data_IF_401507316305
#
_entry.id   IF_401507316305
#
_cell.length_a   1.000
_cell.length_b   1.000
_cell.length_c   1.000
_cell.angle_alpha   90.00
_cell.angle_beta   90.00
_cell.angle_gamma   90.00
#
_symmetry.space_group_name_H-M   'P 1'
#
loop_
_entity.id
_entity.type
_entity.pdbx_description
1 polymer ?
#
# COMPACT_ATOMS: atom_id res chain seq x y z
N UNK A 1 -84.13 37.77 25.02
CA UNK A 1 -84.16 36.76 24.08
C UNK A 1 -82.52 36.83 24.05
N UNK A 2 -81.73 35.68 24.48
CA UNK A 2 -80.49 35.34 24.45
C UNK A 2 -80.36 34.39 22.85
N UNK A 3 -79.21 35.05 22.47
CA UNK A 3 -78.36 34.23 21.42
C UNK A 3 -77.18 34.65 21.13
N UNK A 4 -75.65 34.25 21.68
CA UNK A 4 -74.98 33.03 21.27
C UNK A 4 -73.55 33.50 20.94
N UNK A 5 -72.64 33.42 21.87
CA UNK A 5 -71.11 33.82 20.70
C UNK A 5 -70.48 32.36 20.94
N UNK A 6 -70.51 31.90 20.14
CA UNK A 6 -69.26 30.65 19.67
C UNK A 6 -68.42 30.31 19.18
N UNK A 7 -66.94 30.13 19.01
CA UNK A 7 -65.76 29.43 17.68
C UNK A 7 -65.01 30.60 17.58
N UNK A 8 -63.73 30.69 17.72
CA UNK A 8 -62.35 30.67 17.07
C UNK A 8 -61.23 29.87 18.29
N UNK A 9 -61.39 28.32 18.32
CA UNK A 9 -60.29 27.75 18.84
C UNK A 9 -60.44 26.59 17.40
N UNK A 10 -59.70 26.97 16.53
CA UNK A 10 -59.29 25.41 15.96
C UNK A 10 -58.31 26.03 14.41
N UNK A 11 -57.05 26.80 14.45
CA UNK A 11 -56.42 26.62 14.00
C UNK A 11 -54.63 26.93 14.25
N UNK A 12 -54.80 26.87 15.48
CA UNK A 12 -52.60 26.71 15.81
C UNK A 12 -52.11 24.66 15.97
N UNK A 13 -52.82 24.13 16.21
CA UNK A 13 -52.77 22.91 16.38
C UNK A 13 -52.54 21.84 15.28
N UNK A 14 -52.90 22.45 13.97
CA UNK A 14 -51.93 21.84 12.81
C UNK A 14 -50.93 22.32 12.19
N UNK A 15 -50.54 23.51 12.59
CA UNK A 15 -49.00 23.91 12.00
C UNK A 15 -47.72 23.14 12.64
N UNK A 16 -47.87 22.72 13.99
CA UNK A 16 -46.99 21.99 15.25
C UNK A 16 -46.92 20.30 14.95
N UNK A 17 -47.77 20.18 13.60
CA UNK A 17 -47.90 18.46 13.81
C UNK A 17 -46.70 18.47 11.84
N UNK A 18 -47.27 19.16 11.57
CA UNK A 18 -46.36 19.40 10.05
C UNK A 18 -44.58 19.76 10.06
N UNK A 19 -44.44 20.39 11.16
CA UNK A 19 -42.81 20.81 11.67
C UNK A 19 -42.44 19.34 12.03
N UNK A 20 -43.10 18.82 13.17
CA UNK A 20 -42.64 17.62 13.61
C UNK A 20 -42.38 16.33 12.54
N UNK A 21 -43.15 16.42 11.40
CA UNK A 21 -43.18 15.42 10.59
C UNK A 21 -42.29 15.44 9.39
N UNK A 22 -41.54 16.57 9.28
CA UNK A 22 -40.63 17.47 8.72
C UNK A 22 -39.13 16.98 9.22
N UNK A 23 -38.81 16.79 10.24
CA UNK A 23 -37.56 16.88 11.01
C UNK A 23 -37.28 15.04 11.66
N UNK A 24 -38.39 14.20 10.91
CA UNK A 24 -38.38 12.89 11.45
C UNK A 24 -37.67 11.97 9.63
N UNK A 25 -37.84 13.02 8.88
CA UNK A 25 -37.10 12.48 7.28
C UNK A 25 -36.41 12.96 6.60
N UNK A 26 -35.00 13.53 7.74
CA UNK A 26 -33.52 13.60 7.38
C UNK A 26 -32.45 12.83 7.86
N UNK A 27 -33.22 12.04 8.55
CA UNK A 27 -31.96 10.82 8.88
C UNK A 27 -31.47 9.60 7.68
N UNK A 28 -31.40 10.05 7.02
CA UNK A 28 -30.70 9.29 5.65
C UNK A 28 -29.68 9.15 5.83
N UNK A 29 -29.13 8.01 6.71
CA UNK A 29 -27.67 7.43 7.49
C UNK A 29 -27.25 6.75 6.05
N UNK A 30 -26.26 7.52 5.65
CA UNK A 30 -25.37 6.84 4.44
C UNK A 30 -24.90 5.53 5.00
N UNK A 31 -25.37 4.54 5.44
CA UNK A 31 -24.90 3.31 5.63
C UNK A 31 -24.04 2.60 4.77
N UNK A 32 -22.52 2.85 5.43
CA UNK A 32 -21.29 2.24 4.73
C UNK A 32 -22.09 0.64 4.89
N UNK A 33 -22.85 0.30 3.34
CA UNK A 33 -23.53 -0.77 3.11
C UNK A 33 -22.17 -2.16 3.12
N UNK A 34 -22.18 -2.52 4.38
CA UNK A 34 -21.10 -3.73 4.77
C UNK A 34 -22.35 -4.85 4.74
N UNK A 35 -21.38 -5.90 3.96
CA UNK A 35 -21.90 -7.52 4.86
C UNK A 35 -20.58 -8.04 5.79
N UNK A 36 -21.07 -8.98 6.53
CA UNK A 36 -20.32 -9.62 7.44
C UNK A 36 -20.83 -11.31 7.47
N UNK A 37 -19.97 -12.17 7.44
CA UNK A 37 -20.75 -13.20 7.53
C UNK A 37 -19.29 -14.08 8.34
N UNK A 38 -18.81 -14.74 9.70
CA UNK A 38 -18.46 -15.52 9.55
C UNK A 38 -17.94 -16.82 8.88
N UNK A 39 -16.46 -17.35 8.85
CA UNK A 39 -15.83 -18.43 8.10
C UNK A 39 -15.69 -19.36 9.47
N UNK A 40 -15.90 -20.60 8.50
CA UNK A 40 -15.64 -21.92 9.52
C UNK A 40 -14.21 -22.56 8.79
N UNK A 41 -13.37 -22.33 8.22
CA UNK A 41 -11.92 -22.12 7.45
C UNK A 41 -11.19 -22.65 8.89
N UNK A 42 -10.76 -24.26 8.58
CA UNK A 42 -9.70 -24.53 9.32
C UNK A 42 -8.20 -24.09 8.78
N UNK A 43 -7.35 -24.08 9.79
CA UNK A 43 -6.08 -23.05 9.84
C UNK A 43 -5.39 -24.13 8.39
N UNK A 44 -5.00 -25.36 7.99
CA UNK A 44 -4.78 -25.76 7.27
C UNK A 44 -5.50 -26.72 5.62
N UNK A 45 -6.86 -26.36 5.50
CA UNK A 45 -7.41 -26.02 4.59
C UNK A 45 -6.92 -25.18 3.25
N UNK A 46 -6.76 -25.22 2.00
CA UNK A 46 -6.83 -23.57 0.86
C UNK A 46 -7.95 -23.25 0.84
N UNK A 47 -8.16 -21.54 1.27
CA UNK A 47 -9.24 -20.84 0.79
C UNK A 47 -8.68 -20.12 -0.51
N UNK A 48 -9.25 -20.36 -1.08
CA UNK A 48 -9.66 -19.85 -2.69
C UNK A 48 -10.40 -18.54 -2.87
N UNK A 49 -9.92 -17.72 -3.36
CA UNK A 49 -10.66 -16.26 -3.51
C UNK A 49 -10.47 -16.21 -4.32
N UNK A 50 -11.59 -15.56 -5.44
CA UNK A 50 -11.96 -14.82 -6.93
C UNK A 50 -13.50 -13.35 -6.46
N UNK A 51 -12.16 -12.91 -7.39
CA UNK A 51 -12.79 -11.91 -7.21
C UNK A 51 -12.67 -10.61 -8.48
N UNK A 52 -13.12 -10.14 -9.51
CA UNK A 52 -13.10 -9.78 -10.91
C UNK A 52 -11.90 -8.14 -10.29
N UNK A 53 -12.70 -7.61 -9.74
CA UNK A 53 -12.04 -6.28 -9.42
C UNK A 53 -12.64 -5.41 -8.25
N UNK A 54 -11.73 -4.84 -8.19
CA UNK A 54 -11.69 -4.24 -6.22
C UNK A 54 -10.84 -4.81 -5.68
N UNK A 55 -10.87 -4.31 -4.34
CA UNK A 55 -9.67 -4.85 -3.21
C UNK A 55 -9.67 -5.75 -2.88
N UNK A 56 -8.64 -6.85 -2.28
CA UNK A 56 -9.08 -8.07 -1.76
C UNK A 56 -7.88 -7.68 -0.53
N UNK A 57 -8.68 -7.77 0.48
CA UNK A 57 -7.15 -7.69 1.71
C UNK A 57 -7.09 -8.85 2.50
N UNK A 58 -6.67 -10.07 2.04
CA UNK A 58 -6.20 -11.11 3.33
C UNK A 58 -5.75 -10.87 4.54
N UNK A 59 -6.48 -10.77 5.73
CA UNK A 59 -5.61 -10.79 6.95
C UNK A 59 -5.16 -11.93 7.84
N UNK A 60 -4.15 -12.44 8.10
CA UNK A 60 -3.96 -13.48 8.94
C UNK A 60 -3.36 -12.60 10.37
N UNK A 61 -4.21 -13.45 11.50
CA UNK A 61 -4.35 -12.66 12.44
C UNK A 61 -4.44 -13.75 13.64
N UNK A 62 -3.62 -13.57 15.15
CA UNK A 62 -3.62 -14.58 16.23
C UNK A 62 -4.54 -14.14 17.26
N UNK A 63 -4.99 -13.06 17.44
CA UNK A 63 -6.12 -12.80 18.06
C UNK A 63 -7.29 -13.69 18.18
N UNK A 64 -7.39 -14.59 19.41
CA UNK A 64 -8.27 -15.83 19.78
C UNK A 64 -10.05 -14.84 19.41
N UNK A 65 -9.79 -13.98 19.34
CA UNK A 65 -10.81 -13.13 19.42
C UNK A 65 -11.23 -12.61 18.18
N UNK A 66 -10.24 -12.62 17.21
CA UNK A 66 -10.64 -12.46 15.71
C UNK A 66 -10.86 -13.65 15.17
N UNK A 67 -12.38 -14.33 15.16
CA UNK A 67 -12.98 -15.01 14.53
C UNK A 67 -12.82 -15.12 13.13
N UNK A 68 -12.51 -16.32 12.43
CA UNK A 68 -12.34 -16.39 10.66
C UNK A 68 -13.33 -15.43 10.32
N UNK A 69 -13.33 -14.53 9.38
CA UNK A 69 -14.84 -13.65 9.15
C UNK A 69 -14.53 -12.75 7.79
N UNK A 70 -15.72 -13.06 7.20
CA UNK A 70 -15.66 -12.39 5.42
C UNK A 70 -16.65 -10.77 5.81
N UNK A 71 -15.72 -9.74 5.77
CA UNK A 71 -16.36 -8.78 5.24
C UNK A 71 -16.72 -8.05 4.04
N UNK A 72 -17.27 -7.56 3.94
CA UNK A 72 -17.77 -6.89 2.31
C UNK A 72 -18.19 -5.66 2.71
N UNK A 73 -17.84 -5.01 1.38
CA UNK A 73 -17.64 -3.21 1.33
C UNK A 73 -18.15 -3.15 -0.05
N UNK A 74 -19.22 -1.95 -0.47
CA UNK A 74 -18.98 -1.31 -2.10
C UNK A 74 -18.92 0.04 -2.21
N UNK A 75 -18.39 0.45 -3.14
CA UNK A 75 -18.35 2.12 -3.37
C UNK A 75 -19.78 2.24 -3.96
N UNK A 76 -21.04 1.56 -4.09
CA UNK A 76 -22.40 1.76 -4.82
C UNK A 76 -23.69 1.71 -4.13
N UNK A 77 -23.63 0.80 -4.94
CA UNK A 77 -24.77 -0.14 -3.90
C UNK A 77 -24.65 -1.12 -3.23
N UNK A 78 -25.59 -1.33 -2.06
CA UNK A 78 -25.21 -2.54 -0.96
C UNK A 78 -24.84 -4.00 -1.51
N UNK A 79 -23.83 -4.41 -0.84
CA UNK A 79 -23.41 -5.68 -0.81
C UNK A 79 -24.47 -6.15 -0.73
N UNK A 80 -25.19 -7.46 -1.41
CA UNK A 80 -26.46 -7.97 -1.15
C UNK A 80 -25.91 -9.64 -1.16
N UNK A 81 -26.47 -10.22 -0.15
CA UNK A 81 -25.87 -11.90 0.23
C UNK A 81 -25.80 -12.76 -0.89
N UNK A 82 -26.54 -12.63 -2.08
CA UNK A 82 -26.06 -12.83 -3.86
C UNK A 82 -24.81 -12.78 -4.59
N UNK A 83 -23.90 -11.41 -4.02
CA UNK A 83 -23.15 -11.22 -4.40
C UNK A 83 -22.10 -11.87 -4.30
N UNK A 84 -21.46 -12.79 -3.08
CA UNK A 84 -20.51 -13.33 -1.95
C UNK A 84 -20.82 -14.60 -1.91
N UNK A 85 -20.53 -15.62 -3.12
CA UNK A 85 -21.02 -17.06 -3.06
C UNK A 85 -20.00 -17.39 -2.09
N UNK A 86 -20.12 -17.75 -0.90
CA UNK A 86 -19.17 -18.25 0.36
C UNK A 86 -19.52 -20.11 0.32
N UNK A 87 -18.37 -21.00 -0.04
CA UNK A 87 -18.74 -21.93 -0.29
C UNK A 87 -17.67 -22.74 1.04
N UNK A 88 -17.35 -23.73 1.36
CA UNK A 88 -16.46 -24.25 2.54
C UNK A 88 -15.01 -24.08 2.90
N UNK A 89 -14.22 -23.93 1.30
CA UNK A 89 -13.44 -23.78 1.00
C UNK A 89 -12.87 -22.40 -0.10
N UNK A 90 -13.86 -22.00 -0.84
CA UNK A 90 -13.87 -20.77 -1.67
C UNK A 90 -14.88 -19.55 -1.83
N UNK A 91 -14.49 -18.30 -1.97
CA UNK A 91 -15.20 -17.26 -1.51
C UNK A 91 -14.95 -16.51 -3.38
N UNK A 92 -16.34 -16.65 -3.80
CA UNK A 92 -16.42 -16.21 -5.11
C UNK A 92 -17.29 -14.46 -5.34
N UNK A 93 -16.41 -13.37 -5.30
CA UNK A 93 -17.43 -12.00 -5.16
C UNK A 93 -17.76 -12.12 -6.78
N UNK A 94 -19.53 -12.25 -7.12
CA UNK A 94 -20.31 -11.98 -8.61
C UNK A 94 -19.52 -10.35 -8.84
N UNK A 95 -19.61 -10.22 -10.17
CA UNK A 95 -19.18 -9.40 -10.75
C UNK A 95 -20.87 -8.03 -10.72
N UNK A 96 -20.28 -7.12 -10.53
CA UNK A 96 -21.04 -5.85 -10.85
C UNK A 96 -20.79 -5.08 -11.11
N UNK A 97 -21.27 -3.93 -11.64
CA UNK A 97 -20.62 -2.28 -12.03
C UNK A 97 -20.00 -1.51 -11.21
N UNK A 98 -20.36 -1.69 -10.24
CA UNK A 98 -19.33 -1.41 -8.62
C UNK A 98 -18.51 -2.28 -8.24
N UNK A 99 -17.76 -1.49 -7.35
CA UNK A 99 -16.36 -2.06 -7.06
C UNK A 99 -16.80 -2.81 -5.46
N UNK A 100 -17.00 -4.22 -5.21
CA UNK A 100 -16.98 -4.79 -4.02
C UNK A 100 -15.51 -5.40 -3.71
N UNK A 101 -15.14 -4.49 -2.49
CA UNK A 101 -14.06 -4.61 -1.62
C UNK A 101 -14.17 -5.64 -0.71
N UNK A 102 -13.46 -7.15 -0.23
CA UNK A 102 -13.28 -7.17 0.35
C UNK A 102 -11.95 -7.58 1.23
N UNK A 103 -12.63 -8.07 2.68
CA UNK A 103 -11.63 -8.02 3.94
C UNK A 103 -12.20 -9.38 4.32
N UNK A 104 -11.21 -10.35 4.49
CA UNK A 104 -10.76 -11.73 4.89
C UNK A 104 -9.61 -11.98 6.01
N UNK A 105 -10.11 -12.35 6.91
CA UNK A 105 -9.78 -12.84 8.24
C UNK A 105 -9.46 -14.24 8.36
N UNK A 106 -8.20 -14.71 8.71
CA UNK A 106 -8.03 -15.95 8.19
C UNK A 106 -7.12 -16.30 9.67
N UNK A 107 -6.93 -17.36 10.63
CA UNK A 107 -6.24 -18.21 11.18
C UNK A 107 -4.64 -17.71 10.73
N UNK A 108 -3.52 -17.58 11.45
CA UNK A 108 -2.44 -17.58 11.32
C UNK A 108 -1.72 -18.91 10.79
N UNK A 109 -0.56 -18.93 10.00
CA UNK A 109 -0.65 -20.00 9.01
C UNK A 109 -1.81 -20.69 8.10
N UNK A 110 -2.48 -20.13 7.66
CA UNK A 110 -2.87 -20.26 6.73
C UNK A 110 -3.17 -20.53 5.50
N UNK A 111 -3.76 -21.34 4.57
CA UNK A 111 -2.95 -21.21 3.38
C UNK A 111 -4.19 -20.54 2.63
N UNK A 112 -3.97 -19.29 1.76
CA UNK A 112 -4.73 -18.87 0.63
C UNK A 112 -3.76 -19.15 -0.59
N UNK A 113 -5.21 -18.99 -1.88
CA UNK A 113 -4.77 -18.83 -2.70
C UNK A 113 -5.64 -17.75 -3.43
N UNK A 114 -5.40 -16.49 -3.85
CA UNK A 114 -6.15 -15.13 -4.48
C UNK A 114 -6.11 -14.90 -5.68
N UNK A 115 -7.29 -15.14 -6.46
CA UNK A 115 -7.46 -14.68 -7.44
C UNK A 115 -8.39 -13.96 -8.68
N UNK A 116 -7.39 -12.71 -9.19
CA UNK A 116 -8.56 -11.44 -9.46
C UNK A 116 -7.62 -10.75 -11.01
N UNK A 117 -8.54 -10.56 -12.10
CA UNK A 117 -8.29 -9.51 -13.09
C UNK A 117 -7.76 -8.09 -13.05
N UNK A 118 -8.05 -7.51 -12.07
CA UNK A 118 -7.98 -6.14 -12.29
C UNK A 118 -8.13 -6.02 -10.09
N UNK A 119 -7.29 -4.41 -9.73
CA UNK A 119 -7.47 -4.10 -8.35
C UNK A 119 -6.09 -4.13 -7.56
N UNK A 120 -6.10 -4.22 -6.32
CA UNK A 120 -4.97 -4.34 -5.58
C UNK A 120 -5.56 -5.69 -4.40
N UNK A 121 -4.45 -6.42 -4.36
CA UNK A 121 -4.52 -7.45 -3.35
C UNK A 121 -3.62 -7.19 -1.84
N UNK A 122 -4.22 -6.82 -0.93
CA UNK A 122 -3.22 -7.11 0.44
C UNK A 122 -3.23 -8.49 0.65
N UNK A 123 -1.86 -8.58 1.23
CA UNK A 123 -1.72 -10.00 2.20
C UNK A 123 -0.85 -9.81 2.98
N UNK A 124 -1.73 -10.31 4.18
CA UNK A 124 -1.29 -9.13 5.61
C UNK A 124 -0.89 -10.44 6.65
N UNK A 125 0.24 -10.46 7.25
CA UNK A 125 0.56 -11.46 8.40
C UNK A 125 1.47 -12.59 8.03
N UNK A 126 1.54 -13.61 8.76
CA UNK A 126 2.13 -14.61 9.06
C UNK A 126 0.96 -15.81 8.11
N UNK A 127 1.71 -16.57 6.84
CA UNK A 127 0.86 -17.61 6.28
C UNK A 127 1.83 -18.48 6.08
N UNK A 128 1.13 -19.85 5.48
CA UNK A 128 2.05 -21.24 5.60
C UNK A 128 2.15 -20.96 3.84
N UNK A 129 1.33 -20.47 3.03
CA UNK A 129 1.06 -20.27 2.07
C UNK A 129 0.34 -19.28 1.05
N UNK A 130 0.94 -18.13 0.71
CA UNK A 130 -0.49 -17.24 0.04
C UNK A 130 0.59 -17.17 -1.75
N UNK A 131 -0.61 -18.34 -2.46
CA UNK A 131 -0.35 -18.01 -3.96
C UNK A 131 -1.58 -16.49 -4.46
N UNK A 132 -1.02 -16.03 -4.89
CA UNK A 132 -1.51 -14.88 -5.83
C UNK A 132 -1.41 -14.77 -6.98
N UNK A 133 -2.84 -14.72 -7.81
CA UNK A 133 -2.71 -14.62 -9.27
C UNK A 133 -3.63 -13.54 -9.57
N UNK A 134 -3.11 -12.36 -10.88
CA UNK A 134 -3.45 -11.41 -11.17
C UNK A 134 -3.42 -10.67 -12.52
N UNK A 135 -3.91 -10.14 -13.24
CA UNK A 135 -3.44 -9.69 -14.46
C UNK A 135 -2.85 -8.58 -14.46
N UNK A 136 -3.80 -7.78 -14.16
CA UNK A 136 -3.35 -6.17 -14.21
C UNK A 136 -3.30 -5.35 -12.43
N UNK A 137 -3.40 -6.17 -11.52
CA UNK A 137 -3.56 -5.67 -10.57
C UNK A 137 -2.11 -5.24 -9.78
N UNK A 138 -2.66 -4.85 -8.30
CA UNK A 138 -1.22 -4.41 -7.42
C UNK A 138 -1.12 -5.75 -6.30
N UNK A 139 -0.21 -6.31 -6.11
CA UNK A 139 -0.07 -7.19 -5.03
C UNK A 139 1.10 -6.63 -3.70
N UNK A 140 0.04 -6.14 -2.41
CA UNK A 140 1.08 -6.04 -2.10
C UNK A 140 1.11 -6.75 -0.59
N UNK A 141 1.90 -7.22 -0.14
CA UNK A 141 2.27 -8.16 0.71
C UNK A 141 3.32 -7.91 2.10
N UNK A 142 2.06 -7.89 3.12
CA UNK A 142 3.23 -7.10 4.29
C UNK A 142 3.40 -8.95 5.34
N UNK A 143 4.71 -9.02 5.12
CA UNK A 143 4.85 -10.73 5.84
C UNK A 143 6.08 -10.66 6.30
N UNK A 144 5.99 -11.56 7.34
CA UNK A 144 7.61 -11.64 8.37
C UNK A 144 8.78 -12.17 7.30
N UNK A 145 10.03 -11.89 7.88
CA UNK A 145 11.25 -11.74 6.60
C UNK A 145 12.00 -12.80 7.65
N UNK A 146 11.46 -13.79 8.26
CA UNK A 146 12.57 -14.54 9.05
C UNK A 146 12.65 -15.82 8.47
N UNK A 147 11.71 -16.48 7.73
CA UNK A 147 11.97 -17.40 6.94
C UNK A 147 11.10 -17.14 5.52
N UNK A 148 11.12 -16.42 5.00
CA UNK A 148 10.45 -16.18 3.50
C UNK A 148 10.94 -16.83 2.10
N UNK A 149 10.32 -17.98 1.84
CA UNK A 149 10.54 -18.07 0.21
C UNK A 149 9.39 -17.63 -0.60
N UNK A 150 10.01 -16.75 -1.43
CA UNK A 150 9.19 -16.13 -2.53
C UNK A 150 9.55 -16.49 -3.89
N UNK A 151 8.14 -16.45 -4.98
CA UNK A 151 8.67 -16.74 -6.18
C UNK A 151 7.44 -15.62 -6.56
N UNK A 152 8.16 -14.63 -7.48
CA UNK A 152 7.10 -13.38 -8.39
C UNK A 152 7.57 -13.61 -10.20
N UNK A 153 6.37 -13.56 -10.99
CA UNK A 153 6.28 -14.16 -11.75
C UNK A 153 5.52 -12.85 -12.86
N UNK A 154 6.18 -12.26 -13.51
CA UNK A 154 5.50 -11.41 -14.72
C UNK A 154 5.40 -12.20 -15.93
N UNK A 155 4.07 -12.16 -16.77
CA UNK A 155 3.97 -12.83 -17.85
C UNK A 155 3.98 -12.19 -19.10
N UNK A 156 3.98 -11.07 -19.22
CA UNK A 156 3.34 -9.98 -19.89
C UNK A 156 4.01 -9.00 -20.53
N UNK A 157 5.00 -8.34 -19.58
CA UNK A 157 5.41 -6.98 -18.96
C UNK A 157 6.50 -7.13 -18.10
N UNK A 158 7.96 -6.38 -18.49
CA UNK A 158 8.89 -5.81 -17.11
C UNK A 158 8.35 -5.75 -15.98
N UNK A 159 9.30 -6.12 -14.82
CA UNK A 159 8.93 -6.59 -13.68
C UNK A 159 8.85 -5.21 -13.29
N UNK A 160 7.37 -5.15 -12.41
CA UNK A 160 7.57 -3.69 -11.63
C UNK A 160 7.22 -3.83 -10.14
N UNK A 161 8.02 -3.49 -9.66
CA UNK A 161 8.41 -4.18 -7.92
C UNK A 161 9.05 -3.04 -7.12
N UNK A 162 8.60 -2.25 -5.85
CA UNK A 162 8.86 -2.35 -4.98
C UNK A 162 9.50 -3.09 -3.74
N UNK A 163 10.42 -3.04 -2.77
CA UNK A 163 10.87 -3.79 -1.87
C UNK A 163 11.25 -3.08 -1.18
N UNK A 164 11.58 -3.52 0.45
CA UNK A 164 12.25 -3.00 1.50
C UNK A 164 13.34 -3.83 1.73
N UNK A 165 13.45 -5.23 1.31
CA UNK A 165 14.62 -5.42 1.38
C UNK A 165 15.13 -5.88 0.06
N UNK A 166 16.61 -6.09 -0.14
CA UNK A 166 17.32 -6.32 -1.38
C UNK A 166 16.77 -8.00 -2.39
N UNK A 167 16.27 -8.00 -3.56
CA UNK A 167 15.22 -8.83 -4.11
C UNK A 167 16.74 -9.08 -4.78
N UNK A 168 16.82 -10.37 -5.31
CA UNK A 168 17.88 -11.26 -6.24
C UNK A 168 18.06 -10.41 -7.53
N UNK A 169 18.80 -10.51 -8.61
CA UNK A 169 18.09 -9.93 -9.68
C UNK A 169 17.53 -10.65 -10.99
N UNK A 170 16.29 -9.69 -11.08
CA UNK A 170 15.44 -10.63 -12.35
C UNK A 170 16.19 -11.28 -13.50
N UNK A 171 15.39 -12.68 -13.55
CA UNK A 171 15.64 -13.65 -14.35
C UNK A 171 14.42 -13.18 -15.64
N UNK A 172 15.15 -13.34 -16.99
CA UNK A 172 14.59 -12.84 -18.08
C UNK A 172 14.11 -14.59 -18.76
N UNK A 173 13.03 -15.14 -18.55
CA UNK A 173 12.48 -16.28 -19.15
C UNK A 173 12.51 -16.67 -20.53
N UNK A 174 12.17 -17.61 -21.12
CA UNK A 174 11.47 -17.54 -22.99
C UNK A 174 9.99 -16.67 -22.72
N UNK A 175 9.74 -16.05 -23.90
CA UNK A 175 8.39 -15.66 -24.60
C UNK A 175 8.02 -14.37 -23.36
N UNK A 176 9.43 -13.57 -22.97
CA UNK A 176 8.72 -12.55 -22.30
C UNK A 176 8.57 -12.36 -20.69
N UNK A 177 8.78 -14.06 -20.02
CA UNK A 177 8.38 -13.96 -18.47
C UNK A 177 9.72 -13.35 -18.27
N UNK A 178 9.53 -12.94 -17.16
CA UNK A 178 10.27 -12.89 -16.02
C UNK A 178 10.06 -13.22 -14.31
N UNK A 179 11.16 -13.60 -14.09
CA UNK A 179 10.73 -14.04 -12.76
C UNK A 179 12.19 -13.70 -11.50
N UNK A 180 11.59 -13.05 -10.37
CA UNK A 180 12.16 -13.11 -9.29
C UNK A 180 12.29 -14.00 -8.05
N UNK A 181 13.15 -14.80 -7.72
CA UNK A 181 12.79 -16.00 -6.37
C UNK A 181 14.14 -16.00 -5.88
N UNK A 182 14.09 -16.20 -4.52
CA UNK A 182 14.90 -16.15 -3.27
C UNK A 182 14.50 -17.15 -2.31
N UNK A 183 15.14 -16.96 -1.16
CA UNK A 183 14.88 -17.40 0.13
C UNK A 183 15.70 -15.90 1.05
N UNK A 184 14.96 -15.34 2.11
CA UNK A 184 14.89 -14.25 2.66
C UNK A 184 15.22 -15.51 4.57
N UNK A 185 15.66 -15.22 5.45
CA UNK A 185 15.77 -15.61 6.61
C UNK A 185 17.44 -16.01 6.95
N UNK A 186 17.77 -16.78 8.25
CA UNK A 186 18.86 -17.23 8.49
C UNK A 186 19.76 -18.86 7.83
N UNK A 187 18.74 -19.27 7.48
CA UNK A 187 18.73 -20.53 6.76
C UNK A 187 19.44 -19.50 4.80
N UNK A 188 18.85 -18.47 4.45
CA UNK A 188 19.35 -18.39 3.12
C UNK A 188 21.12 -18.33 3.29
N UNK A 189 21.57 -17.93 4.57
CA UNK A 189 23.21 -17.55 4.58
C UNK A 189 23.67 -19.02 4.22
N UNK A 190 22.81 -20.00 5.01
CA UNK A 190 23.66 -21.78 4.57
C UNK A 190 23.85 -21.99 3.03
N UNK A 191 23.37 -21.78 2.58
CA UNK A 191 22.97 -22.25 0.65
C UNK A 191 24.36 -21.59 0.35
N UNK A 192 24.76 -19.85 0.52
CA UNK A 192 25.59 -19.05 0.08
C UNK A 192 27.08 -19.68 0.24
N UNK A 193 27.31 -20.23 1.19
CA UNK A 193 28.84 -20.53 1.38
C UNK A 193 28.83 -21.97 1.07
N UNK A 194 28.58 -22.58 -0.23
CA UNK A 194 28.41 -23.94 -0.28
C UNK A 194 28.49 -24.10 -2.01
N UNK A 195 28.66 -22.44 -2.75
CA UNK A 195 28.94 -22.57 -4.36
C UNK A 195 30.27 -22.59 -4.97
N UNK A 196 31.38 -22.89 -4.86
CA UNK A 196 32.03 -22.38 -5.57
C UNK A 196 32.16 -21.87 -7.36
N UNK A 197 32.65 -21.50 -8.01
CA UNK A 197 31.96 -21.05 -9.63
C UNK A 197 32.41 -22.28 -10.10
N UNK A 198 32.24 -22.89 -11.26
CA UNK A 198 33.25 -23.58 -12.32
C UNK A 198 32.62 -22.92 -13.35
N UNK A 199 32.68 -22.44 -14.12
CA UNK A 199 32.82 -22.15 -15.77
C UNK A 199 33.61 -23.01 -16.63
N UNK A 200 32.47 -23.52 -17.28
CA UNK A 200 33.31 -23.56 -18.69
C UNK A 200 32.31 -25.15 -19.48
N UNK A 201 32.65 -24.69 -20.86
CA UNK A 201 31.67 -25.15 -21.79
C UNK A 201 31.30 -26.52 -22.18
N UNK A 202 30.37 -27.02 -23.21
CA UNK A 202 30.68 -27.88 -24.25
C UNK A 202 29.82 -29.12 -24.01
N UNK A 203 29.19 -29.56 -24.79
CA UNK A 203 27.83 -30.39 -25.57
C UNK A 203 28.47 -32.20 -25.22
N UNK A 204 27.24 -32.17 -25.02
CA UNK A 204 26.71 -33.67 -26.27
C UNK A 204 25.61 -34.48 -25.57
N UNK A 205 24.58 -34.94 -26.47
CA UNK A 205 23.77 -36.39 -26.73
C UNK A 205 23.72 -37.22 -25.19
N UNK A 206 22.40 -37.72 -25.11
CA UNK A 206 21.74 -38.07 -25.53
C UNK A 206 21.74 -39.53 -25.46
N UNK A 207 20.14 -40.02 -24.49
CA UNK A 207 19.46 -41.10 -24.83
C UNK A 207 18.84 -41.47 -23.36
N UNK A 208 17.28 -41.87 -23.94
CA UNK A 208 16.11 -42.34 -22.88
C UNK A 208 16.22 -43.73 -22.16
N UNK A 209 15.45 -43.75 -21.07
CA UNK A 209 14.99 -44.90 -21.12
C UNK A 209 13.96 -44.69 -20.18
N UNK A 210 12.58 -45.57 -19.87
CA UNK A 210 11.60 -45.56 -19.38
C UNK A 210 11.93 -45.99 -17.67
N UNK A 211 10.67 -45.28 -17.04
CA UNK A 211 10.20 -46.10 -15.77
C UNK A 211 9.79 -47.30 -15.06
N UNK A 212 9.95 -47.74 -14.19
CA UNK A 212 8.81 -48.76 -13.72
C UNK A 212 8.97 -48.58 -12.26
N UNK A 213 7.70 -48.87 -11.71
CA UNK A 213 7.60 -48.63 -10.37
C UNK A 213 7.41 -49.72 -9.17
N UNK A 214 7.46 -49.71 -7.84
CA UNK A 214 6.27 -50.10 -6.85
C UNK A 214 7.32 -51.18 -5.88
N UNK A 215 7.71 -50.40 -4.79
CA UNK A 215 6.83 -51.44 -3.57
C UNK A 215 7.31 -52.44 -3.50
N UNK A 216 8.15 -53.16 -2.20
CA UNK A 216 7.62 -53.85 -0.99
C UNK A 216 8.61 -53.58 0.28
N UNK A 217 7.77 -52.81 1.73
CA UNK A 217 8.10 -53.01 3.25
C UNK A 217 8.63 -54.00 3.89
N UNK A 218 9.63 -54.46 4.71
CA UNK A 218 9.79 -55.07 6.04
C UNK A 218 9.73 -54.86 6.74
N UNK A 219 9.85 -55.17 8.56
CA UNK A 219 9.91 -54.70 9.56
C UNK A 219 10.84 -54.81 10.37
N UNK A 220 10.58 -54.30 11.74
CA UNK A 220 11.40 -54.84 12.73
C UNK A 220 11.69 -53.38 14.11
N UNK A 221 11.10 -53.51 15.24
CA UNK A 221 11.17 -52.69 16.23
C UNK A 221 11.73 -52.81 17.20
N UNK A 222 13.26 -52.18 17.67
CA UNK A 222 13.17 -52.76 19.03
C UNK A 222 13.94 -51.11 19.72
N UNK A 223 13.23 -50.52 20.65
CA UNK A 223 13.00 -49.25 21.30
C UNK A 223 14.33 -48.88 22.50
N UNK A 224 14.89 -47.71 22.33
CA UNK A 224 15.38 -46.76 24.24
C UNK A 224 16.19 -47.27 25.01
N UNK A 225 16.94 -46.23 25.85
CA UNK A 225 16.75 -44.96 26.15
C UNK A 225 17.36 -43.67 26.42
N UNK A 226 16.97 -42.73 26.48
CA UNK A 226 17.68 -41.24 26.91
C UNK A 226 18.95 -40.48 26.48
N UNK A 227 18.66 -39.06 26.14
CA UNK A 227 19.32 -38.33 27.37
C UNK A 227 18.49 -36.85 26.15
N UNK A 228 18.50 -36.22 27.49
CA UNK A 228 17.35 -35.13 27.25
C UNK A 228 18.54 -33.56 27.87
N UNK A 229 18.80 -32.98 26.31
CA UNK A 229 19.60 -31.88 26.57
C UNK A 229 19.94 -31.37 25.08
N UNK A 230 19.52 -31.18 24.26
CA UNK A 230 19.90 -29.95 23.28
C UNK A 230 18.71 -29.97 22.31
N UNK A 231 17.85 -29.14 21.99
CA UNK A 231 16.66 -29.05 21.21
C UNK A 231 17.16 -27.71 20.35
N UNK A 232 17.75 -28.27 18.94
CA UNK A 232 17.60 -26.62 18.60
C UNK A 232 16.19 -25.70 18.12
N UNK A 233 16.42 -24.45 18.64
CA UNK A 233 15.38 -23.83 18.09
C UNK A 233 15.15 -24.15 16.65
N UNK A 234 13.39 -24.40 17.56
CA UNK A 234 12.43 -25.36 16.50
C UNK A 234 12.67 -24.75 14.66
N UNK A 235 12.98 -25.44 13.86
CA UNK A 235 13.15 -24.93 12.24
C UNK A 235 11.77 -23.86 12.15
N UNK A 236 12.17 -22.60 12.01
CA UNK A 236 11.41 -21.76 11.63
C UNK A 236 10.46 -22.20 10.31
N UNK A 237 9.34 -22.18 10.96
CA UNK A 237 8.32 -22.82 9.22
C UNK A 237 8.25 -21.40 8.23
N UNK A 238 8.80 -22.35 7.31
CA UNK A 238 8.66 -20.80 6.37
C UNK A 238 7.60 -20.89 5.43
N UNK A 239 7.40 -19.37 5.63
CA UNK A 239 6.34 -18.94 4.81
C UNK A 239 6.47 -18.88 3.21
N UNK A 240 5.82 -19.13 2.56
CA UNK A 240 5.77 -19.38 0.94
C UNK A 240 4.76 -18.36 -0.35
N UNK A 241 5.12 -17.30 -0.65
CA UNK A 241 4.33 -16.37 -0.92
C UNK A 241 5.12 -16.75 -2.80
N UNK A 242 3.58 -17.35 -3.47
CA UNK A 242 4.00 -17.02 -4.92
C UNK A 242 2.83 -16.15 -5.75
N UNK A 243 3.72 -15.30 -6.28
CA UNK A 243 2.71 -14.15 -7.24
C UNK A 243 3.01 -13.91 -8.77
N UNK A 244 1.88 -14.42 -8.97
CA UNK A 244 2.01 -14.42 -10.58
C UNK A 244 1.11 -13.01 -11.15
N UNK A 245 1.48 -12.26 -11.82
CA UNK A 245 0.91 -11.26 -12.75
C UNK A 245 1.46 -11.03 -14.27
N UNK A 246 0.14 -10.72 -14.93
CA UNK A 246 0.62 -10.68 -16.29
C UNK A 246 1.73 -9.06 -16.85
N UNK A 247 0.72 -8.07 -15.97
CA UNK A 247 1.40 -6.28 -16.36
C UNK A 247 1.30 -5.94 -14.82
N UNK A 248 0.85 -6.09 -13.76
CA UNK A 248 0.45 -6.02 -12.67
C UNK A 248 2.20 -5.26 -11.94
N UNK A 249 1.67 -4.53 -10.35
CA UNK A 249 2.48 -4.28 -9.66
C UNK A 249 2.82 -5.62 -8.41
N UNK A 250 4.06 -5.20 -7.86
CA UNK A 250 4.31 -5.91 -6.41
C UNK A 250 5.07 -5.63 -5.47
N UNK A 251 4.65 -5.18 -4.41
CA UNK A 251 4.73 -4.29 -3.47
C UNK A 251 5.01 -5.23 -1.78
N UNK A 252 6.31 -5.48 -1.66
CA UNK A 252 7.00 -6.24 -0.42
C UNK A 252 7.59 -5.91 0.71
N UNK A 253 6.67 -5.66 1.80
CA UNK A 253 6.63 -5.04 3.00
C UNK A 253 7.00 -3.63 2.72
N UNK A 254 6.59 -3.16 1.66
CA UNK A 254 6.18 -1.29 1.51
C UNK A 254 4.90 -0.85 1.58
N UNK A 255 4.68 0.00 2.25
CA UNK A 255 3.52 0.92 2.56
C UNK A 255 3.14 1.23 1.39
N UNK A 256 1.72 1.01 0.39
CA UNK A 256 0.91 1.24 -0.53
C UNK A 256 1.05 3.05 -0.73
N UNK A 257 0.82 3.50 0.02
CA UNK A 257 1.16 5.27 0.12
C UNK A 257 2.48 5.77 -0.11
N UNK A 258 3.23 4.85 -0.29
CA UNK A 258 4.91 5.38 -0.43
C UNK A 258 5.23 4.87 -2.04
N UNK A 259 4.60 3.77 -2.33
CA UNK A 259 4.86 3.78 -3.64
C UNK A 259 4.51 4.70 -5.48
N UNK A 260 5.16 5.48 -5.57
CA UNK A 260 5.48 6.12 -6.37
C UNK A 260 3.79 5.55 -7.59
N UNK A 261 3.26 6.21 -8.35
CA UNK A 261 2.36 6.53 -8.90
C UNK A 261 2.66 5.87 -10.45
N UNK A 262 3.82 5.95 -11.08
CA UNK A 262 4.03 5.07 -11.83
C UNK A 262 5.38 4.16 -11.27
N UNK A 263 6.04 3.32 -11.03
CA UNK A 263 7.22 2.54 -10.53
C UNK A 263 8.03 2.02 -12.06
N UNK A 264 7.56 3.05 -13.24
CA UNK A 264 8.88 2.75 -14.27
C UNK A 264 9.62 4.14 -14.64
N UNK A 265 8.69 5.49 -13.74
CA UNK A 265 9.08 6.79 -14.02
C UNK A 265 10.08 6.66 -12.73
N UNK A 266 11.09 7.41 -13.36
CA UNK A 266 12.33 7.62 -12.25
C UNK A 266 11.97 9.19 -11.31
N UNK A 267 11.76 9.25 -10.30
CA UNK A 267 11.12 10.27 -9.45
C UNK A 267 12.47 11.12 -9.47
N UNK A 268 12.77 12.10 -9.80
CA UNK A 268 13.61 13.44 -9.38
C UNK A 268 14.54 13.07 -8.27
N UNK A 269 15.86 12.99 -8.48
CA UNK A 269 16.52 13.03 -7.64
C UNK A 269 16.78 14.16 -6.26
N UNK A 270 16.88 13.67 -5.34
CA UNK A 270 17.28 15.05 -4.13
C UNK A 270 17.86 16.00 -5.04
N UNK A 271 19.15 15.96 -5.46
CA UNK A 271 20.43 16.53 -6.19
C UNK A 271 19.83 17.49 -7.19
N UNK A 272 18.33 17.01 -8.28
CA UNK A 272 17.74 17.39 -8.90
C UNK A 272 16.31 18.32 -8.46
N UNK A 273 16.40 18.31 -7.43
CA UNK A 273 15.19 19.18 -6.65
C UNK A 273 15.85 20.16 -6.18
N UNK A 274 17.07 20.12 -5.09
CA UNK A 274 18.24 20.88 -4.78
C UNK A 274 18.35 22.12 -6.08
N UNK A 275 18.97 21.62 -6.96
CA UNK A 275 18.96 22.57 -8.42
C UNK A 275 17.70 23.00 -9.12
N UNK A 276 16.96 22.78 -8.73
CA UNK A 276 15.50 23.24 -9.17
C UNK A 276 14.99 24.52 -8.33
N UNK A 277 15.59 23.90 -6.30
CA UNK A 277 15.44 25.37 -5.97
C UNK A 277 16.40 26.25 -5.62
N UNK A 278 17.26 26.15 -6.31
CA UNK A 278 18.35 27.13 -6.83
C UNK A 278 18.14 27.90 -7.71
N UNK A 279 17.28 27.57 -8.57
CA UNK A 279 17.18 28.25 -9.55
C UNK A 279 18.22 28.41 -10.99
N UNK A 280 18.96 27.35 -11.11
CA UNK A 280 19.99 27.23 -12.03
C UNK A 280 19.29 27.43 -13.06
N UNK A 281 19.10 28.54 -14.17
CA UNK A 281 18.52 28.39 -15.45
C UNK A 281 18.59 27.14 -16.60
N UNK A 282 20.58 26.93 -17.19
CA UNK A 282 20.54 25.99 -17.88
C UNK A 282 20.28 24.65 -17.09
N UNK A 283 20.85 24.39 -15.94
CA UNK A 283 20.95 22.73 -15.37
C UNK A 283 18.61 23.02 -15.38
N UNK A 284 18.08 23.58 -14.75
CA UNK A 284 16.86 23.49 -14.38
C UNK A 284 15.90 23.20 -16.29
N UNK A 285 16.66 23.69 -16.87
CA UNK A 285 15.94 23.37 -18.57
C UNK A 285 16.28 21.86 -18.62
N UNK A 286 17.29 21.75 -18.84
CA UNK A 286 18.02 20.40 -18.24
C UNK A 286 17.07 18.92 -18.19
N UNK A 287 16.69 19.76 -16.77
CA UNK A 287 15.81 18.47 -16.24
C UNK A 287 14.35 18.73 -16.56
N UNK A 288 13.94 19.75 -16.91
CA UNK A 288 12.41 19.96 -17.44
C UNK A 288 12.73 18.99 -19.08
N UNK A 289 13.39 19.28 -20.03
CA UNK A 289 13.94 18.70 -21.27
C UNK A 289 14.03 17.15 -21.08
N UNK A 290 14.05 16.51 -19.87
CA UNK A 290 14.11 15.03 -19.44
C UNK A 290 13.10 14.28 -18.36
N UNK A 291 12.37 15.49 -17.89
CA UNK A 291 10.92 15.21 -17.23
C UNK A 291 10.31 16.10 -16.82
N UNK A 292 9.15 16.37 -17.64
CA UNK A 292 8.81 17.77 -17.96
C UNK A 292 7.54 17.57 -16.81
N UNK A 293 6.98 16.49 -16.72
CA UNK A 293 5.66 16.25 -15.73
C UNK A 293 6.03 16.30 -14.23
N UNK A 294 7.22 15.61 -13.98
CA UNK A 294 7.76 15.54 -12.24
C UNK A 294 8.10 17.36 -12.08
N UNK A 295 8.84 17.51 -13.11
CA UNK A 295 9.37 18.78 -13.47
C UNK A 295 7.99 20.26 -12.82
N UNK A 296 7.12 19.78 -13.53
CA UNK A 296 5.72 20.92 -13.44
C UNK A 296 5.25 20.74 -12.54
N UNK A 297 5.14 19.33 -11.31
CA UNK A 297 4.50 18.68 -10.16
C UNK A 297 5.46 19.82 -9.02
N UNK A 298 6.89 19.72 -9.00
CA UNK A 298 7.68 19.93 -8.35
C UNK A 298 7.77 21.73 -8.24
N UNK A 299 7.72 22.22 -9.33
CA UNK A 299 8.03 23.76 -9.19
C UNK A 299 6.52 24.06 -9.03
N UNK A 300 5.22 23.64 -8.79
CA UNK A 300 4.32 24.42 -8.33
C UNK A 300 4.30 24.61 -7.32
N UNK A 301 5.03 23.22 -6.79
CA UNK A 301 5.68 23.02 -4.83
C UNK A 301 6.11 24.13 -4.41
N UNK A 302 7.23 25.00 -5.47
CA UNK A 302 8.18 25.85 -4.71
C UNK A 302 7.27 27.68 -4.79
N UNK A 303 7.81 27.92 -3.70
CA UNK A 303 7.67 29.69 -3.55
C UNK A 303 8.07 30.13 -4.65
N UNK A 304 6.83 30.82 -4.90
CA UNK A 304 7.34 32.19 -5.98
C UNK A 304 8.74 32.46 -5.80
N UNK A 305 9.26 32.57 -7.29
CA UNK A 305 10.61 33.28 -7.43
C UNK A 305 10.87 34.45 -6.97
N UNK A 306 11.60 35.04 -5.66
CA UNK A 306 11.90 35.90 -5.39
C UNK A 306 12.61 36.72 -5.98
N UNK A 307 11.74 37.30 -7.10
CA UNK A 307 13.06 38.27 -8.48
C UNK A 307 13.61 39.33 -7.63
N UNK A 308 12.56 40.09 -6.65
CA UNK A 308 13.28 41.63 -6.32
C UNK A 308 13.21 41.56 -4.78
N UNK A 309 14.37 42.12 -3.97
CA UNK A 309 14.49 42.37 -2.84
C UNK A 309 13.30 43.20 -2.38
N UNK A 310 12.65 42.14 -1.23
CA UNK A 310 11.37 42.63 -1.21
C UNK A 310 11.68 43.73 0.82
N UNK A 311 11.32 44.89 1.02
CA UNK A 311 11.22 44.99 2.31
C UNK A 311 10.36 44.14 3.57
N UNK A 312 10.82 43.70 4.11
CA UNK A 312 10.62 42.89 5.35
C UNK A 312 9.96 43.79 6.41
N UNK A 313 8.80 44.30 6.91
CA UNK A 313 7.89 44.50 7.51
C UNK A 313 7.95 43.61 9.07
N UNK A 314 9.47 43.62 9.73
CA UNK A 314 9.80 42.82 10.59
C UNK A 314 9.02 43.57 11.94
N UNK A 315 7.63 43.42 12.19
CA UNK A 315 7.12 44.04 13.37
C UNK A 315 7.77 43.07 14.53
N UNK A 316 8.29 44.32 15.42
CA UNK A 316 8.80 43.27 16.86
C UNK A 316 7.69 43.26 17.55
N UNK A 317 7.63 42.25 17.95
CA UNK A 317 6.46 41.12 18.95
C UNK A 317 6.42 42.21 20.42
N UNK A 318 5.03 42.95 20.35
CA UNK A 318 4.24 43.68 21.85
C UNK A 318 4.55 44.93 21.65
N UNK A 319 3.78 45.74 20.27
CA UNK A 319 3.74 46.58 20.25
C UNK A 319 1.98 47.37 20.32
N UNK A 320 1.65 47.67 21.76
CA UNK A 320 0.00 48.48 21.50
C UNK A 320 -0.10 49.31 21.37
N UNK A 321 -1.18 49.42 20.15
CA UNK A 321 -1.38 51.04 19.09
C UNK A 321 -2.00 52.02 20.44
N UNK A 322 -1.61 52.52 20.92
CA UNK A 322 -2.52 53.58 21.37
C UNK A 322 -2.70 54.99 20.30
N UNK A 323 -3.33 55.11 19.30
CA UNK A 323 -3.71 56.06 18.28
C UNK A 323 -3.92 57.27 18.93
N UNK A 324 -2.91 58.14 19.51
CA UNK A 324 -2.78 60.00 19.55
C UNK A 324 -1.37 60.73 19.05
N UNK A 325 -1.35 60.87 18.34
CA UNK A 325 -0.19 61.62 17.97
C UNK A 325 0.90 61.50 16.88
N UNK A 326 1.30 62.41 16.08
CA UNK A 326 2.17 62.15 14.69
C UNK A 326 3.85 61.68 14.75
N UNK A 327 3.50 60.51 15.65
CA UNK A 327 5.01 59.21 15.32
C UNK A 327 6.06 60.02 14.58
N UNK A 328 6.86 60.63 14.11
CA UNK A 328 7.79 60.93 13.36
C UNK A 328 8.37 59.31 13.47
N UNK A 329 8.44 58.49 12.03
CA UNK A 329 8.69 57.28 11.60
C UNK A 329 9.99 57.46 11.81
N UNK A 330 10.71 56.45 12.68
CA UNK A 330 12.13 56.21 12.82
C UNK A 330 12.74 55.17 11.93
N UNK A 331 12.95 54.99 10.48
CA UNK A 331 13.36 53.99 10.11
C UNK A 331 14.71 53.55 10.03
N UNK A 332 15.23 52.93 10.35
CA UNK A 332 16.50 51.91 10.59
C UNK A 332 17.09 51.19 9.02
N UNK A 333 17.48 51.55 8.21
CA UNK A 333 18.70 51.35 7.29
C UNK A 333 19.78 50.77 7.28
N UNK A 334 19.54 49.42 7.13
CA UNK A 334 20.89 49.02 6.88
C UNK A 334 21.29 47.96 5.81
N UNK A 335 22.69 48.58 4.91
CA UNK A 335 23.15 47.96 3.93
C UNK A 335 24.27 47.01 4.00
N UNK A 336 24.21 45.85 3.40
CA UNK A 336 24.60 44.91 3.78
C UNK A 336 25.44 44.63 2.00
N UNK A 337 26.77 44.01 1.65
CA UNK A 337 27.22 42.91 0.84
C UNK A 337 26.29 42.07 0.46
N UNK A 338 26.48 41.12 -1.03
CA UNK A 338 26.09 40.05 -1.12
C UNK A 338 26.57 38.88 -0.33
N UNK A 339 27.55 39.28 0.79
CA UNK A 339 27.77 37.82 1.34
C UNK A 339 27.36 38.77 3.33
N UNK A 340 26.15 39.65 3.23
CA UNK A 340 25.86 39.85 4.13
C UNK A 340 26.39 40.66 5.07
N UNK A 341 27.96 41.13 4.64
CA UNK A 341 28.71 41.99 5.70
C UNK A 341 28.23 43.72 5.33
N UNK A 342 28.15 44.40 6.07
CA UNK A 342 28.08 45.71 6.73
C UNK A 342 29.04 46.20 5.61
N UNK A 343 29.00 47.11 4.66
CA UNK A 343 29.12 47.90 3.88
C UNK A 343 30.42 49.17 4.77
N UNK A 344 31.72 49.20 4.93
CA UNK A 344 32.66 50.01 5.30
C UNK A 344 32.52 51.23 5.25
N UNK A 345 32.53 52.71 5.77
CA UNK A 345 32.77 54.00 5.18
C UNK A 345 31.46 54.75 4.69
N UNK A 346 30.46 53.55 4.81
CA UNK A 346 28.63 54.50 4.50
C UNK A 346 28.81 55.94 5.25
N UNK A 347 28.38 56.95 4.53
CA UNK A 347 28.23 58.42 5.30
C UNK A 347 26.68 58.30 5.05
N UNK A 348 25.98 59.43 5.55
CA UNK A 348 24.36 59.77 5.71
C UNK A 348 24.21 60.26 4.64
N UNK A 349 24.79 60.27 3.59
CA UNK A 349 24.32 60.75 2.24
C UNK A 349 24.27 60.03 1.48
N UNK A 350 24.51 58.53 1.92
CA UNK A 350 24.49 57.05 0.97
C UNK A 350 23.21 56.47 1.20
N UNK A 351 22.32 57.39 2.14
CA UNK A 351 21.15 56.46 2.45
C UNK A 351 19.93 57.71 2.00
#
# INVERSE_FOLDING_TARGET
>A
MFYSTHLSFRNRSVRLFIFAAVLLCSTSLIRAQTYERELNTSAKTLLTIKNRNGRVSVIASNNEKDKPGLKATSTGAPVEPGDIIVSSNEIVVRERPYRIDITVHVAKRARVRVESEAGMIDVIGDFEIADVVTNTGTIHADVPLDALKFKFQWQSSRPRFLSDVELPRIKEGRAGVFSIAGILGPDAKRKKEKKPKTSRDAASDGAEKQATEAANSTAAAVHKPTDDSDKPPGKQELVQLNFTTQRGVILLNVDPSMAPSDLRERPLTEAAKAIVRSGDGPLSDAIRKVNPRMFGDYAKTLPPPRTEPSLLAVRAQGELVTAVTPQLMRVNASVTDRNGRAIPGMRDADF
#
